data_IF_523285093752
#
_entry.id   IF_523285093752
#
_cell.length_a   1.000
_cell.length_b   1.000
_cell.length_c   1.000
_cell.angle_alpha   90.00
_cell.angle_beta   90.00
_cell.angle_gamma   90.00
#
_symmetry.space_group_name_H-M   'P 1'
#
loop_
_entity.id
_entity.type
_entity.pdbx_description
1 polymer ?
#
# COMPACT_ATOMS: atom_id res chain seq x y z
N UNK A 1 -7.73 8.02 0.17
CA UNK A 1 -6.74 6.75 -0.79
C UNK A 1 -5.37 6.42 -0.28
N UNK A 2 -5.32 5.17 -0.17
CA UNK A 2 -4.09 4.48 0.21
C UNK A 2 -3.49 3.74 -1.22
N UNK A 3 -2.13 4.58 -1.13
CA UNK A 3 -1.11 3.57 -1.55
C UNK A 3 -0.42 2.55 -1.57
N UNK A 4 -0.33 1.29 -2.21
CA UNK A 4 0.52 -0.15 -2.40
C UNK A 4 1.87 0.14 -3.40
N UNK A 5 2.97 0.35 -2.62
CA UNK A 5 4.13 0.46 -3.43
C UNK A 5 4.81 -0.64 -3.68
N UNK A 6 5.20 -1.31 -4.95
CA UNK A 6 5.98 -2.50 -4.63
C UNK A 6 7.22 -2.41 -5.27
N UNK A 7 8.44 -2.33 -5.04
CA UNK A 7 9.63 -1.84 -5.78
C UNK A 7 10.08 -3.25 -5.97
N UNK A 8 9.80 -3.15 -7.59
CA UNK A 8 10.23 -4.22 -8.52
C UNK A 8 11.56 -3.69 -8.88
N UNK A 9 12.81 -5.04 -9.36
CA UNK A 9 14.19 -4.50 -9.68
C UNK A 9 14.09 -3.25 -9.61
N UNK A 10 14.26 -1.81 -10.59
CA UNK A 10 14.32 -0.60 -10.55
C UNK A 10 12.98 0.35 -10.80
N UNK A 11 11.93 -0.04 -10.65
CA UNK A 11 10.87 0.54 -10.55
C UNK A 11 10.17 0.47 -9.63
N UNK A 12 8.97 1.13 -9.54
CA UNK A 12 8.15 1.27 -7.98
C UNK A 12 6.58 1.45 -9.03
N UNK A 13 6.03 -0.09 -9.19
CA UNK A 13 4.64 -0.30 -9.13
C UNK A 13 3.93 0.19 -7.57
N UNK A 14 2.61 0.69 -8.54
CA UNK A 14 1.96 1.56 -7.83
C UNK A 14 0.17 0.72 -8.11
N UNK A 15 0.02 0.82 -6.53
CA UNK A 15 -1.62 0.16 -6.90
C UNK A 15 -2.70 1.69 -5.59
N UNK A 16 -3.55 1.57 -6.64
CA UNK A 16 -4.14 2.67 -5.29
C UNK A 16 -5.19 2.16 -4.97
N UNK A 17 -5.94 2.01 -3.67
CA UNK A 17 -6.95 1.75 -2.71
C UNK A 17 -7.70 2.75 -2.93
N UNK A 18 -8.98 2.34 -2.31
CA UNK A 18 -9.93 3.45 -1.77
C UNK A 18 -9.83 4.23 -0.25
N UNK A 19 -9.32 2.94 0.30
CA UNK A 19 -8.98 3.11 2.16
C UNK A 19 -8.49 2.17 2.70
N UNK A 20 -8.20 2.02 4.17
CA UNK A 20 -7.48 1.00 4.44
C UNK A 20 -8.06 -0.15 4.29
N UNK A 21 -9.30 -0.10 4.57
CA UNK A 21 -10.20 -1.92 4.68
C UNK A 21 -10.16 -2.31 2.94
N UNK A 22 -10.15 -1.23 2.22
CA UNK A 22 -9.86 -2.05 1.11
C UNK A 22 -8.39 -2.78 0.38
N UNK A 23 -8.11 -2.04 0.88
CA UNK A 23 -6.26 -2.98 0.72
C UNK A 23 -5.92 -3.85 1.33
N UNK A 24 -6.32 -3.65 2.89
CA UNK A 24 -6.18 -5.31 3.82
C UNK A 24 -7.29 -6.32 2.90
N UNK A 25 -8.63 -6.50 2.43
CA UNK A 25 -8.83 -7.36 2.05
C UNK A 25 -8.87 -8.26 0.58
N UNK A 26 -7.71 -6.97 0.14
CA UNK A 26 -7.38 -7.42 -1.48
C UNK A 26 -5.91 -7.58 -1.46
N UNK A 27 -5.17 -7.18 -0.53
CA UNK A 27 -3.45 -7.43 -0.76
C UNK A 27 -3.04 -8.95 -0.39
N UNK A 28 -1.75 -9.15 -1.26
CA UNK A 28 -0.88 -10.55 -0.82
C UNK A 28 -0.24 -10.03 0.50
N UNK A 29 -0.37 -10.69 1.85
CA UNK A 29 0.05 -10.29 2.64
C UNK A 29 1.75 -10.90 3.03
N UNK A 30 2.22 -11.60 2.44
CA UNK A 30 2.85 -12.08 2.22
C UNK A 30 4.09 -11.03 1.33
N UNK A 31 4.07 -10.37 1.31
CA UNK A 31 4.83 -9.05 0.40
C UNK A 31 4.71 -7.89 1.54
N UNK A 32 3.88 -7.90 2.01
CA UNK A 32 3.58 -7.28 3.26
C UNK A 32 4.53 -7.74 4.54
N UNK A 33 4.82 -8.47 5.29
CA UNK A 33 5.38 -9.24 6.02
C UNK A 33 7.02 -9.35 5.38
N UNK A 34 7.25 -9.81 4.49
CA UNK A 34 8.56 -9.60 4.18
C UNK A 34 9.41 -8.19 3.75
N UNK A 35 8.12 -7.15 3.83
CA UNK A 35 8.78 -5.47 4.15
C UNK A 35 9.20 -5.36 2.41
N UNK A 36 8.64 -6.05 1.72
CA UNK A 36 8.89 -5.87 0.42
C UNK A 36 7.83 -4.58 -0.54
N UNK A 37 7.17 -4.06 0.31
CA UNK A 37 5.88 -3.44 -0.08
C UNK A 37 5.75 -2.09 1.08
N UNK A 38 5.73 -0.91 0.52
CA UNK A 38 5.01 0.76 1.39
C UNK A 38 4.06 1.00 1.07
N UNK A 39 3.58 1.19 2.17
CA UNK A 39 2.00 1.59 2.20
C UNK A 39 1.93 2.93 2.98
N UNK A 40 1.44 4.07 2.21
CA UNK A 40 1.37 5.23 2.14
C UNK A 40 -0.43 5.85 2.32
N UNK A 41 -0.96 6.54 2.89
CA UNK A 41 -1.76 6.96 3.10
C UNK A 41 -1.51 8.98 1.90
N UNK A 42 -2.73 9.10 1.53
CA UNK A 42 -3.06 10.53 0.85
C UNK A 42 -2.00 12.04 1.90
N UNK A 43 -1.78 11.38 2.77
CA UNK A 43 -0.65 12.53 3.14
C UNK A 43 0.83 11.91 3.05
N UNK A 44 1.04 10.86 3.08
CA UNK A 44 2.33 10.50 2.82
C UNK A 44 2.46 9.58 4.44
N UNK A 45 1.56 9.51 4.92
CA UNK A 45 1.64 8.62 6.06
C UNK A 45 2.05 7.39 5.91
N UNK A 46 3.04 6.49 6.10
CA UNK A 46 3.49 4.89 6.33
C UNK A 46 3.11 4.67 7.21
N UNK A 47 2.46 2.80 6.49
CA UNK A 47 1.61 2.34 7.39
C UNK A 47 2.73 0.88 7.69
N UNK A 48 2.91 -0.20 8.90
CA UNK A 48 3.39 -1.15 9.01
C UNK A 48 2.28 -2.18 8.96
N UNK A 49 2.23 -3.31 9.00
CA UNK A 49 1.33 -4.35 9.82
C UNK A 49 1.91 -4.56 10.93
N UNK A 50 0.54 -5.17 11.75
CA UNK A 50 0.27 -5.10 13.82
C UNK A 50 1.08 -6.23 13.45
N UNK A 51 2.12 -6.26 14.03
CA UNK A 51 3.35 -6.89 14.33
C UNK A 51 3.34 -7.71 15.77
N UNK A 52 2.07 -7.17 16.65
CA UNK A 52 1.72 -7.50 17.77
C UNK A 52 0.89 -9.13 17.78
N UNK A 53 0.18 -9.27 16.76
CA UNK A 53 -0.20 -10.72 16.07
C UNK A 53 0.43 -11.67 15.00
N UNK A 54 2.05 -11.72 15.21
CA UNK A 54 3.10 -12.04 14.85
C UNK A 54 2.52 -13.80 14.97
N UNK A 55 2.33 -14.51 15.85
CA UNK A 55 2.08 -15.87 15.92
C UNK A 55 0.46 -15.92 15.28
N UNK A 56 0.14 -15.14 15.01
CA UNK A 56 -1.07 -15.58 13.99
C UNK A 56 -1.18 -15.86 12.70
N UNK A 57 0.16 -15.51 12.00
CA UNK A 57 0.18 -15.26 10.70
C UNK A 57 0.50 -16.56 9.98
N UNK A 58 -0.79 -16.76 8.62
CA UNK A 58 -1.09 -18.25 8.20
C UNK A 58 -2.19 -18.44 8.83
N UNK A 59 -2.40 -18.00 9.93
CA UNK A 59 -3.71 -19.21 10.73
C UNK A 59 -4.84 -17.92 10.98
N UNK A 60 -4.87 -16.45 10.46
CA UNK A 60 -6.28 -15.81 10.61
C UNK A 60 -6.06 -15.12 9.51
N UNK A 61 -7.40 -14.36 9.03
CA UNK A 61 -7.60 -13.53 7.50
C UNK A 61 -7.62 -12.11 7.70
N UNK A 62 -7.69 -11.56 8.85
CA UNK A 62 -7.91 -9.94 9.05
C UNK A 62 -6.67 -9.23 9.75
N UNK A 63 -5.87 -9.13 9.16
CA UNK A 63 -4.37 -8.73 9.67
C UNK A 63 -4.91 -6.99 9.69
N UNK A 64 -3.96 -6.36 10.08
CA UNK A 64 -4.14 -5.01 10.90
C UNK A 64 -2.64 -4.16 10.20
N UNK A 65 -2.86 -3.23 9.78
CA UNK A 65 -2.28 -1.86 9.34
C UNK A 65 -2.03 -0.61 10.77
N UNK A 66 -1.17 -0.71 10.94
CA UNK A 66 -1.13 0.43 12.02
C UNK A 66 -0.47 1.63 11.54
N UNK A 67 -0.64 3.12 11.49
CA UNK A 67 0.29 4.41 11.01
C UNK A 67 1.68 4.33 11.86
N UNK A 68 2.23 4.87 11.24
CA UNK A 68 3.83 4.72 11.75
C UNK A 68 3.68 6.09 11.52
N UNK A 69 5.14 7.26 12.48
CA UNK A 69 5.72 8.78 12.58
C UNK A 69 5.65 8.36 11.40
N UNK A 70 6.51 8.30 10.27
CA UNK A 70 7.36 8.43 8.65
C UNK A 70 6.41 9.43 7.74
N UNK A 71 6.60 10.29 7.00
CA UNK A 71 5.94 10.47 6.18
C UNK A 71 6.83 10.48 5.06
N UNK A 72 6.22 9.78 4.12
CA UNK A 72 7.31 8.96 2.54
C UNK A 72 7.51 10.45 1.54
N UNK A 73 8.71 10.64 0.95
CA UNK A 73 8.67 11.38 0.13
C UNK A 73 7.84 11.32 -0.97
N UNK A 74 7.33 9.59 -1.38
CA UNK A 74 7.12 9.16 -2.43
C UNK A 74 5.68 9.52 -2.65
N UNK A 75 4.86 10.27 -1.90
CA UNK A 75 3.62 10.55 -2.01
C UNK A 75 3.62 11.57 -3.23
N UNK A 76 3.89 12.18 -3.39
CA UNK A 76 4.52 13.10 -4.39
C UNK A 76 4.27 13.20 -5.40
N UNK A 77 5.31 11.88 -6.08
CA UNK A 77 5.02 11.20 -7.54
C UNK A 77 3.52 10.10 -7.11
N UNK A 78 3.37 9.85 -6.23
CA UNK A 78 2.14 9.03 -6.04
C UNK A 78 0.62 9.90 -6.43
N UNK A 79 0.49 11.19 -6.04
CA UNK A 79 -0.49 12.16 -6.35
C UNK A 79 -0.33 12.51 -7.88
N UNK A 80 0.84 12.91 -8.23
CA UNK A 80 0.77 13.14 -9.50
C UNK A 80 0.20 12.41 -10.47
N UNK A 81 0.57 10.86 -10.11
CA UNK A 81 0.08 10.06 -11.31
C UNK A 81 -1.31 9.59 -11.25
N UNK A 82 -1.95 9.80 -9.72
CA UNK A 82 -3.29 9.40 -9.94
C UNK A 82 -4.18 11.04 -10.84
N UNK A 83 -3.34 12.02 -10.75
CA UNK A 83 -3.88 13.49 -11.45
C UNK A 83 -4.16 13.32 -12.87
N UNK A 84 -2.84 12.18 -13.08
CA UNK A 84 -2.92 12.28 -14.87
C UNK A 84 -3.33 11.16 -14.96
N UNK A 85 -3.73 9.84 -14.43
CA UNK A 85 -4.65 8.79 -14.36
C UNK A 85 -5.97 9.35 -14.12
N UNK A 86 -6.28 10.42 -13.67
CA UNK A 86 -7.39 10.37 -13.88
C UNK A 86 -8.37 11.19 -15.05
N UNK A 87 -7.22 11.58 -16.22
CA UNK A 87 -7.74 12.46 -17.38
C UNK A 87 -7.37 10.91 -18.57
N UNK A 88 -7.30 9.78 -18.07
CA UNK A 88 -7.32 8.48 -18.63
C UNK A 88 -8.11 7.18 -18.28
N UNK A 89 -9.41 7.36 -18.47
CA UNK A 89 -10.40 5.98 -18.10
C UNK A 89 -9.50 4.96 -19.39
N UNK A 90 -9.14 3.97 -19.06
CA UNK A 90 -8.80 3.11 -20.03
C UNK A 90 -7.85 1.33 -19.94
N UNK A 91 -7.96 0.86 -18.91
CA UNK A 91 -7.13 -0.57 -18.99
C UNK A 91 -8.25 -1.40 -19.54
N UNK A 92 -7.55 -2.11 -20.72
CA UNK A 92 -7.41 -3.05 -21.90
C UNK A 92 -7.11 -4.39 -21.51
N UNK A 93 -7.67 -5.10 -21.24
CA UNK A 93 -7.80 -6.51 -20.47
C UNK A 93 -6.53 -7.38 -21.56
#
# INVERSE_FOLDING_TARGET
MIFLIDKVDSEHQVIVYESITDLTQRVEWQDIFEGKSIIIDENGIEYEWDSSKKNEVGTVYNYSLIPTSRVSELITECLKRVNIDQNIYEFNF
#
